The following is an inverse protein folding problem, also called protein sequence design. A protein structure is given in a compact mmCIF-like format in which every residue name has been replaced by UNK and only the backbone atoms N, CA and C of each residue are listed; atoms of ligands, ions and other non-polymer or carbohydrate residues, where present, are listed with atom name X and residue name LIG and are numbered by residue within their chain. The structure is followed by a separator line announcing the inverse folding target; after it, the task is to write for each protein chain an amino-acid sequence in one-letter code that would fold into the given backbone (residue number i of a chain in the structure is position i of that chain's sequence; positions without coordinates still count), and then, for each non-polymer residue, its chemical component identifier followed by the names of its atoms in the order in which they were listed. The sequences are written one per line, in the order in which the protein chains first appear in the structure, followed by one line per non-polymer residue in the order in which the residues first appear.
data_IF_177666333339
#
_entry.id   IF_177666333339
#
_cell.length_a   1.000
_cell.length_b   1.000
_cell.length_c   1.000
_cell.angle_alpha   90.00
_cell.angle_beta   90.00
_cell.angle_gamma   90.00
#
_symmetry.space_group_name_H-M   'P 1'
#
loop_
_entity.id
_entity.type
_entity.pdbx_description
1 polymer ?
#
# COMPACT_ATOMS: atom_id res chain seq x y z
N UNK A 1 -51.74 -30.29 -2.09
CA UNK A 1 -51.07 -29.44 -1.90
C UNK A 1 -50.78 -28.80 -2.96
N UNK A 2 -50.84 -27.02 -2.68
CA UNK A 2 -51.23 -26.38 -3.65
C UNK A 2 -50.13 -25.95 -4.54
N UNK A 3 -50.37 -25.59 -6.07
CA UNK A 3 -49.70 -25.18 -6.81
C UNK A 3 -48.37 -23.86 -6.48
N UNK A 4 -48.95 -23.17 -5.81
CA UNK A 4 -48.75 -21.68 -5.35
C UNK A 4 -47.50 -21.87 -4.52
N UNK A 5 -47.75 -22.75 -3.56
CA UNK A 5 -46.62 -22.75 -2.59
C UNK A 5 -45.45 -23.56 -3.07
N UNK A 6 -45.50 -24.53 -4.06
CA UNK A 6 -44.11 -24.82 -5.40
C UNK A 6 -43.52 -23.83 -5.95
N UNK A 7 -44.67 -23.00 -6.40
CA UNK A 7 -43.74 -21.72 -7.13
C UNK A 7 -43.00 -20.34 -6.09
N UNK A 8 -43.47 -20.11 -5.16
CA UNK A 8 -43.09 -19.07 -3.79
C UNK A 8 -41.54 -19.69 -3.29
N UNK A 9 -41.12 -21.01 -3.25
CA UNK A 9 -39.91 -21.00 -2.77
C UNK A 9 -38.87 -21.39 -3.88
N UNK A 10 -38.96 -21.81 -5.28
CA UNK A 10 -38.20 -21.25 -6.24
C UNK A 10 -37.67 -20.20 -5.98
N UNK A 11 -39.14 -19.22 -6.31
CA UNK A 11 -38.96 -17.67 -6.26
C UNK A 11 -37.40 -17.19 -5.46
N UNK A 12 -37.90 -17.59 -3.91
CA UNK A 12 -37.36 -16.97 -2.95
C UNK A 12 -35.62 -17.58 -3.14
N UNK A 13 -35.63 -18.70 -3.41
CA UNK A 13 -34.43 -19.25 -3.43
C UNK A 13 -33.76 -19.13 -4.39
N UNK A 14 -33.82 -18.63 -5.74
CA UNK A 14 -33.46 -17.74 -6.76
C UNK A 14 -33.56 -15.83 -6.20
N UNK A 15 -33.99 -15.52 -5.71
CA UNK A 15 -33.68 -14.01 -4.75
C UNK A 15 -32.64 -14.21 -3.55
N UNK A 16 -32.54 -14.94 -3.06
CA UNK A 16 -32.08 -15.22 -1.79
C UNK A 16 -30.30 -15.54 -2.96
N UNK A 17 -30.58 -16.02 -3.91
CA UNK A 17 -29.19 -16.61 -4.35
C UNK A 17 -28.53 -15.25 -5.33
N UNK A 18 -29.18 -14.43 -5.89
CA UNK A 18 -29.18 -13.34 -6.54
C UNK A 18 -28.38 -12.16 -5.36
N UNK A 19 -28.88 -11.99 -3.95
CA UNK A 19 -28.62 -11.19 -3.32
C UNK A 19 -27.56 -11.69 -2.42
N UNK A 20 -27.15 -13.17 -2.44
CA UNK A 20 -26.13 -13.91 -1.52
C UNK A 20 -24.91 -13.53 -2.75
N UNK A 21 -25.15 -13.67 -3.89
CA UNK A 21 -23.86 -13.34 -5.08
C UNK A 21 -23.94 -11.64 -4.97
N UNK A 22 -24.80 -10.51 -4.48
CA UNK A 22 -24.46 -8.90 -4.74
C UNK A 22 -23.82 -9.04 -3.65
N UNK A 23 -24.36 -9.56 -2.71
CA UNK A 23 -23.48 -8.88 -0.91
C UNK A 23 -22.68 -9.60 -0.83
N UNK A 24 -22.32 -10.72 -1.64
CA UNK A 24 -20.86 -11.10 -1.29
C UNK A 24 -19.90 -10.14 -2.53
N UNK A 25 -19.95 -10.12 -3.39
CA UNK A 25 -19.66 -9.45 -4.62
C UNK A 25 -19.00 -8.04 -3.58
N UNK A 26 -20.05 -7.14 -3.19
CA UNK A 26 -20.01 -5.84 -2.50
C UNK A 26 -19.44 -6.16 -1.32
N UNK A 27 -18.99 -7.37 -0.14
CA UNK A 27 -17.87 -7.72 0.78
C UNK A 27 -16.86 -8.20 -0.16
N UNK A 28 -16.60 -8.69 -1.09
CA UNK A 28 -15.43 -8.64 -1.35
C UNK A 28 -14.79 -7.29 -2.17
N UNK A 29 -15.70 -6.90 -3.04
CA UNK A 29 -15.11 -5.74 -3.34
C UNK A 29 -14.90 -4.63 -2.54
N UNK A 30 -15.81 -4.45 -1.19
CA UNK A 30 -15.56 -3.57 -0.45
C UNK A 30 -13.83 -4.31 0.42
N UNK A 31 -13.97 -5.44 1.17
CA UNK A 31 -12.40 -6.18 1.21
C UNK A 31 -11.54 -5.52 0.77
N UNK A 32 -11.43 -5.80 -1.11
CA UNK A 32 -10.11 -5.41 -1.27
C UNK A 32 -10.49 -3.94 -1.88
N UNK A 33 -11.32 -3.27 -1.59
CA UNK A 33 -11.03 -1.66 -1.46
C UNK A 33 -11.04 -0.84 0.14
N UNK A 34 -10.83 -1.89 0.99
CA UNK A 34 -10.07 -2.29 2.26
C UNK A 34 -8.81 -2.49 2.48
N UNK A 35 -8.61 -3.67 2.04
CA UNK A 35 -7.43 -4.30 1.69
C UNK A 35 -5.68 -3.39 1.42
N UNK A 36 -6.12 -2.07 0.63
CA UNK A 36 -5.17 -1.30 0.46
C UNK A 36 -5.92 -0.20 1.00
N UNK A 37 -5.11 0.45 2.02
CA UNK A 37 -5.75 1.58 2.91
C UNK A 37 -6.02 2.64 2.04
N UNK A 38 -7.49 3.02 1.19
CA UNK A 38 -7.54 4.13 0.29
C UNK A 38 -6.62 5.65 0.72
N UNK A 39 -6.76 5.76 1.85
CA UNK A 39 -5.43 7.02 2.61
C UNK A 39 -4.45 5.97 3.44
N UNK A 40 -3.06 6.28 3.30
CA UNK A 40 -2.22 5.64 3.89
C UNK A 40 -2.46 7.28 4.81
N UNK A 41 -2.31 7.08 5.93
CA UNK A 41 -1.74 8.16 6.97
C UNK A 41 -1.18 7.95 7.67
N UNK A 42 0.60 7.99 7.45
CA UNK A 42 1.34 7.84 8.64
C UNK A 42 1.31 8.45 9.95
N UNK A 43 0.80 9.47 10.49
CA UNK A 43 0.22 10.40 11.46
C UNK A 43 -0.72 9.20 12.15
N UNK A 44 -1.20 7.82 11.47
CA UNK A 44 -1.94 7.69 12.73
C UNK A 44 -1.07 5.78 13.19
N UNK A 45 0.26 5.90 12.42
CA UNK A 45 1.18 4.47 13.13
C UNK A 45 1.13 5.01 14.69
N UNK A 46 2.02 4.51 14.68
CA UNK A 46 2.80 3.94 16.00
C UNK A 46 4.10 4.82 15.77
N UNK A 47 4.43 5.77 16.90
CA UNK A 47 5.74 6.44 16.36
C UNK A 47 6.80 5.71 15.82
N UNK A 48 7.06 4.83 16.66
CA UNK A 48 8.48 3.61 15.72
C UNK A 48 7.92 3.10 14.82
N UNK A 49 6.59 2.63 13.97
CA UNK A 49 6.49 2.11 12.82
C UNK A 49 6.22 3.73 12.00
N UNK A 50 6.13 4.91 12.51
CA UNK A 50 6.08 5.76 11.33
C UNK A 50 7.55 6.10 11.22
N UNK A 51 8.48 6.12 12.00
CA UNK A 51 9.56 6.73 11.59
C UNK A 51 10.58 5.70 10.97
N UNK A 52 10.04 4.21 11.61
CA UNK A 52 10.60 2.93 10.22
C UNK A 52 10.33 3.42 9.05
N UNK A 53 8.81 3.96 8.63
CA UNK A 53 8.18 3.92 7.28
C UNK A 53 9.60 5.35 7.11
N UNK A 54 9.55 6.14 7.63
CA UNK A 54 10.12 7.79 6.84
C UNK A 54 11.57 7.13 6.85
N UNK A 55 12.51 6.36 7.45
CA UNK A 55 13.60 6.22 7.07
C UNK A 55 13.59 5.14 5.97
N UNK A 56 12.96 4.21 5.59
CA UNK A 56 12.62 3.81 4.89
C UNK A 56 12.18 4.23 3.33
N UNK A 57 11.83 5.40 3.35
CA UNK A 57 11.33 6.19 2.39
C UNK A 57 12.32 6.92 2.10
N UNK A 58 13.67 7.62 2.64
CA UNK A 58 14.56 8.08 2.32
C UNK A 58 15.47 7.04 1.30
N UNK A 59 15.65 5.83 1.92
CA UNK A 59 16.19 4.06 1.36
C UNK A 59 15.61 4.61 -0.23
N UNK A 60 14.48 4.35 -0.30
CA UNK A 60 13.35 4.12 -1.25
C UNK A 60 13.71 4.88 -2.53
N UNK A 61 14.20 6.59 -2.03
CA UNK A 61 14.25 8.01 -2.66
C UNK A 61 15.96 7.70 -3.44
N UNK A 62 16.53 7.01 -2.61
CA UNK A 62 18.06 7.00 -2.74
C UNK A 62 18.01 6.03 -4.08
N UNK A 63 17.30 5.06 -3.54
CA UNK A 63 17.46 3.66 -4.50
C UNK A 63 17.51 3.96 -6.19
N UNK A 64 17.13 5.09 -6.60
CA UNK A 64 17.00 5.44 -7.83
C UNK A 64 18.41 6.12 -8.62
N UNK A 65 19.21 6.47 -7.72
CA UNK A 65 20.00 7.79 -7.85
C UNK A 65 19.58 8.94 -8.02
N UNK A 66 18.26 9.40 -8.04
CA UNK A 66 17.86 10.97 -8.78
C UNK A 66 17.07 11.60 -8.05
N UNK A 67 17.81 12.53 -7.72
CA UNK A 67 17.61 13.84 -6.71
C UNK A 67 15.96 14.09 -6.60
N UNK A 68 15.56 14.17 -7.79
CA UNK A 68 14.42 14.65 -8.12
C UNK A 68 13.36 13.84 -7.53
N UNK A 69 13.49 12.49 -6.80
CA UNK A 69 12.55 11.79 -6.08
C UNK A 69 12.59 11.91 -4.50
N UNK A 70 13.19 12.46 -3.81
CA UNK A 70 13.68 13.12 -2.74
C UNK A 70 12.22 14.27 -2.34
N UNK A 71 12.22 14.84 -3.16
CA UNK A 71 11.00 15.90 -3.18
C UNK A 71 9.69 15.33 -3.50
N UNK A 72 9.64 14.65 -4.23
CA UNK A 72 8.27 13.71 -4.43
C UNK A 72 7.86 12.75 -3.85
N UNK A 73 8.90 12.19 -2.98
CA UNK A 73 8.71 11.38 -1.68
C UNK A 73 8.50 12.16 -0.88
N UNK A 74 9.07 13.43 -0.39
CA UNK A 74 8.55 14.23 0.71
C UNK A 74 7.66 14.91 0.50
N UNK A 75 7.24 15.25 -0.52
CA UNK A 75 5.67 15.46 -0.59
C UNK A 75 4.39 14.65 -0.10
N UNK A 76 4.84 13.31 -0.84
CA UNK A 76 3.42 12.33 -0.74
C UNK A 76 3.45 12.41 0.55
N UNK A 77 4.84 12.26 1.79
CA UNK A 77 4.69 11.95 3.24
C UNK A 77 4.28 12.89 3.59
N UNK A 78 4.28 14.52 3.30
CA UNK A 78 3.70 15.45 3.59
C UNK A 78 1.88 15.09 3.62
N UNK A 79 1.40 14.73 2.25
CA UNK A 79 0.30 15.19 1.87
C UNK A 79 -0.60 13.30 2.94
N UNK A 80 0.70 12.44 2.96
CA UNK A 80 0.10 11.85 4.24
C UNK A 80 -0.46 11.91 5.91
N UNK A 81 0.13 12.72 5.71
CA UNK A 81 -0.26 13.40 7.18
C UNK A 81 0.68 13.38 8.49
N UNK A 82 1.96 12.95 7.44
CA UNK A 82 3.31 12.93 8.80
C UNK A 82 3.74 14.29 9.03
N UNK A 83 3.74 13.69 10.40
CA UNK A 83 4.21 15.14 11.60
C UNK A 83 5.60 15.95 11.03
N UNK A 84 5.56 17.39 11.24
CA UNK A 84 6.92 17.88 10.92
C UNK A 84 7.99 17.21 11.35
N UNK A 85 8.36 16.51 12.68
CA UNK A 85 9.71 16.06 12.92
C UNK A 85 9.87 15.17 12.53
N UNK A 86 9.12 14.15 11.79
CA UNK A 86 9.27 12.60 11.32
C UNK A 86 9.68 13.42 10.07
N UNK A 87 9.29 14.57 9.30
CA UNK A 87 9.66 15.16 7.66
C UNK A 87 11.02 15.46 7.91
N UNK A 88 11.35 15.91 9.38
CA UNK A 88 12.64 16.04 9.44
C UNK A 88 13.66 14.99 9.33
N UNK A 89 12.86 13.90 10.13
CA UNK A 89 13.78 12.48 10.31
C UNK A 89 14.01 12.23 8.79
N UNK A 90 13.16 11.85 7.88
CA UNK A 90 13.61 12.04 6.80
C UNK A 90 14.22 12.76 5.73
N UNK A 91 14.67 13.62 5.98
CA UNK A 91 15.36 14.65 5.57
C UNK A 91 16.68 14.51 5.86
N UNK A 92 16.97 13.95 7.73
CA UNK A 92 18.43 13.65 8.04
C UNK A 92 18.73 12.36 7.62
N UNK A 93 17.29 11.31 7.16
CA UNK A 93 18.10 10.36 7.08
C UNK A 93 18.51 10.06 5.45
N UNK A 94 18.42 10.65 4.66
CA UNK A 94 18.67 11.29 3.20
C UNK A 94 19.83 11.73 2.87
N UNK A 95 20.77 12.39 4.56
CA UNK A 95 22.11 12.49 4.12
C UNK A 95 22.79 11.57 5.04
N UNK A 96 22.34 10.55 5.94
CA UNK A 96 22.41 9.41 6.95
C UNK A 96 21.54 8.11 6.45
N UNK A 97 21.55 7.29 5.60
CA UNK A 97 20.52 6.09 5.25
C UNK A 97 20.67 5.09 6.16
N UNK A 98 19.95 4.43 6.61
CA UNK A 98 20.30 3.56 7.63
C UNK A 98 20.44 2.49 6.40
N UNK A 99 21.41 1.09 6.88
CA UNK A 99 21.31 0.19 6.05
C UNK A 99 20.25 -0.92 5.60
N UNK A 100 20.56 -0.98 4.08
CA UNK A 100 18.97 -1.31 3.37
C UNK A 100 18.48 -2.99 4.37
N UNK A 101 19.58 -4.05 4.71
CA UNK A 101 18.75 -4.89 5.70
C UNK A 101 18.13 -4.19 7.02
N UNK A 102 18.61 -3.44 7.68
CA UNK A 102 18.21 -2.62 8.87
C UNK A 102 16.46 -1.87 8.43
N UNK A 103 16.58 -1.26 7.45
CA UNK A 103 15.76 -0.61 6.57
C UNK A 103 14.39 -1.45 6.91
N UNK A 104 14.77 -2.37 5.93
CA UNK A 104 13.86 -4.05 5.30
C UNK A 104 13.65 -4.51 6.52
N UNK A 105 14.33 -4.66 7.86
CA UNK A 105 13.83 -5.62 8.96
C UNK A 105 12.63 -4.35 10.19
N UNK A 106 12.45 -3.34 9.57
CA UNK A 106 11.94 -2.52 10.26
C UNK A 106 10.62 -2.79 10.05
N UNK A 107 10.38 -2.85 8.32
CA UNK A 107 9.25 -3.05 7.99
C UNK A 107 8.28 -4.52 7.94
N UNK A 108 8.72 -5.38 8.89
CA UNK A 108 8.61 -6.81 9.08
C UNK A 108 6.78 -7.35 8.83
N UNK A 109 6.16 -6.35 9.32
CA UNK A 109 4.70 -6.05 9.19
C UNK A 109 4.14 -5.90 7.98
N UNK A 110 3.08 -7.28 7.64
CA UNK A 110 2.80 -6.82 6.41
C UNK A 110 1.80 -5.30 5.72
N UNK A 111 1.57 -4.79 6.81
CA UNK A 111 0.80 -3.48 6.26
C UNK A 111 2.04 -2.20 5.99
N UNK A 112 2.88 -2.54 7.31
CA UNK A 112 4.52 -1.70 6.92
C UNK A 112 4.72 -1.44 5.79
N UNK A 113 4.98 -3.25 5.56
CA UNK A 113 5.61 -3.42 4.16
C UNK A 113 4.74 -3.41 2.62
N UNK A 114 3.56 -2.76 2.78
CA UNK A 114 2.49 -2.76 1.56
C UNK A 114 2.78 -0.89 1.54
N UNK A 115 2.84 -0.36 2.97
CA UNK A 115 3.34 1.47 2.69
C UNK A 115 4.45 1.44 2.36
N UNK A 116 5.64 1.04 2.78
CA UNK A 116 6.90 0.38 1.87
C UNK A 116 7.22 0.41 0.68
N UNK A 117 6.27 -0.75 0.16
CA UNK A 117 6.14 -0.88 -0.94
C UNK A 117 5.87 0.05 -2.14
N UNK A 118 4.33 0.80 -1.39
CA UNK A 118 3.54 2.32 -2.11
C UNK A 118 4.93 3.58 -2.34
N UNK A 119 5.95 3.51 -1.27
CA UNK A 119 6.50 4.14 -1.15
C UNK A 119 7.78 4.26 -2.31
N UNK A 120 7.87 3.08 -2.55
CA UNK A 120 8.89 2.51 -3.43
C UNK A 120 8.38 2.86 -4.63
N UNK A 121 7.40 3.07 -4.76
CA UNK A 121 6.41 3.25 -6.27
C UNK A 121 6.66 5.01 -6.54
N UNK A 122 6.28 5.32 -5.39
CA UNK A 122 6.15 7.02 -5.30
C UNK A 122 7.40 7.51 -5.91
N UNK A 123 8.66 6.79 -5.22
CA UNK A 123 9.94 7.31 -5.34
C UNK A 123 10.38 7.01 -6.81
N UNK A 124 9.73 5.23 -7.57
CA UNK A 124 10.28 4.99 -8.88
C UNK A 124 9.04 6.23 -9.97
N UNK A 125 8.60 6.70 -9.63
CA UNK A 125 7.50 7.87 -10.64
C UNK A 125 8.31 8.51 -11.45
N UNK A 126 8.91 9.15 -11.00
CA UNK A 126 10.17 9.83 -12.25
C UNK A 126 11.35 9.62 -11.79
N UNK A 127 11.96 8.36 -11.61
CA UNK A 127 13.22 7.79 -11.20
C UNK A 127 13.27 6.86 -12.43
N UNK A 128 14.22 6.69 -12.81
CA UNK A 128 15.14 5.48 -13.59
C UNK A 128 14.92 3.79 -13.01
N UNK A 129 14.95 3.15 -14.46
CA UNK A 129 14.80 1.75 -13.92
C UNK A 129 14.97 1.34 -12.74
N UNK A 130 16.29 1.57 -12.30
CA UNK A 130 16.89 1.28 -10.50
C UNK A 130 15.44 1.36 -9.44
N UNK A 131 15.12 2.66 -9.39
CA UNK A 131 13.90 2.54 -8.17
C UNK A 131 12.75 1.86 -8.64
N UNK A 132 12.85 1.33 -10.25
CA UNK A 132 11.60 0.38 -10.28
C UNK A 132 11.80 -0.75 -9.80
N UNK A 133 13.39 -1.51 -10.08
CA UNK A 133 13.55 -2.94 -9.87
C UNK A 133 13.85 -2.82 -8.29
N UNK A 134 14.08 -1.68 -7.28
CA UNK A 134 14.01 -1.68 -6.00
C UNK A 134 12.81 -1.81 -5.23
N UNK A 135 11.83 -1.12 -6.30
CA UNK A 135 10.10 -1.61 -5.92
C UNK A 135 9.62 -3.08 -5.86
N UNK A 136 10.01 -3.74 -6.88
CA UNK A 136 10.35 -5.04 -6.98
C UNK A 136 10.52 -6.22 -6.15
N UNK A 137 11.66 -5.68 -5.70
CA UNK A 137 12.69 -6.27 -4.84
C UNK A 137 12.09 -5.99 -3.64
N UNK A 138 11.63 -5.00 -3.31
CA UNK A 138 10.83 -4.83 -1.72
C UNK A 138 9.70 -5.60 -1.76
N UNK A 139 8.79 -5.92 -2.92
CA UNK A 139 7.38 -6.71 -3.12
C UNK A 139 7.83 -7.82 -2.81
N UNK A 140 9.03 -8.43 -3.68
CA UNK A 140 9.67 -9.97 -3.42
C UNK A 140 10.13 -10.40 -2.17
N UNK A 141 10.51 -9.57 -1.45
CA UNK A 141 11.57 -9.34 -0.06
C UNK A 141 10.36 -9.74 0.95
N UNK A 142 9.16 -9.05 0.80
CA UNK A 142 8.48 -8.59 1.65
C UNK A 142 6.95 -10.03 1.21
N UNK A 143 7.13 -10.74 0.31
CA UNK A 143 6.21 -11.40 -0.10
C UNK A 143 5.04 -10.96 -0.09
N UNK A 144 4.95 -9.75 -0.63
CA UNK A 144 3.84 -9.02 -1.04
C UNK A 144 2.76 -9.91 -1.86
N UNK A 145 1.34 -9.90 -1.87
CA UNK A 145 0.98 -10.50 -2.76
C UNK A 145 0.73 -10.13 -4.44
N UNK A 146 0.68 -11.11 -5.35
CA UNK A 146 0.92 -10.40 -6.72
C UNK A 146 -0.44 -9.62 -7.01
N UNK A 147 -1.80 -9.97 -6.51
CA UNK A 147 -2.74 -9.03 -6.49
C UNK A 147 -2.80 -8.10 -5.94
N UNK A 148 -1.98 -7.56 -4.80
CA UNK A 148 -2.03 -6.76 -4.22
C UNK A 148 -0.96 -5.66 -4.75
N UNK A 149 -0.11 -6.16 -5.46
CA UNK A 149 1.64 -5.37 -6.25
C UNK A 149 0.34 -4.62 -7.14
N UNK A 150 -0.13 -5.97 -7.87
CA UNK A 150 -0.80 -5.36 -9.41
C UNK A 150 -2.18 -4.24 -9.06
N UNK A 151 -3.08 -4.47 -7.81
CA UNK A 151 -3.64 -3.56 -7.56
C UNK A 151 -2.66 -1.90 -7.07
N UNK A 152 -1.88 -1.74 -6.54
CA UNK A 152 -1.39 -0.58 -6.16
C UNK A 152 -0.06 -0.23 -7.67
N UNK A 153 0.02 -1.14 -8.22
CA UNK A 153 0.92 -0.46 -9.75
C UNK A 153 -0.33 -0.09 -10.76
N UNK A 154 -1.63 -0.34 -10.76
CA UNK A 154 -2.65 0.15 -11.67
C UNK A 154 -2.86 1.44 -10.64
N UNK A 155 -2.57 1.79 -9.34
CA UNK A 155 -3.29 3.01 -8.92
C UNK A 155 -2.23 4.34 -8.90
N UNK A 156 -1.04 3.64 -9.27
CA UNK A 156 -0.08 4.42 -9.12
C UNK A 156 1.16 4.78 -10.52
N UNK A 157 0.50 4.15 -11.25
CA UNK A 157 0.84 4.26 -12.75
C UNK A 157 0.04 5.68 -12.83
N UNK A 158 0.73 7.16 -13.49
CA UNK A 158 0.61 8.15 -13.51
C UNK A 158 1.73 8.66 -14.31
#
# INVERSE_FOLDING_TARGET
MDRRQREVAPAQRQIAEVIGQKVLHGWLQNRHQTAIPLNINVGRLQQSEAEAIVRFAAVAALAGGEASAHGVVRSWLAGAGTAPDLLATYDAALQSPPALDKALAAIANADLALVAFVLALVAARDAGPAARAFADYVAAHRSIPTATVRAALRRHRS
#
